data_IF_528499640435
#
_entry.id   IF_528499640435
#
_cell.length_a   1.000
_cell.length_b   1.000
_cell.length_c   1.000
_cell.angle_alpha   90.00
_cell.angle_beta   90.00
_cell.angle_gamma   90.00
#
_symmetry.space_group_name_H-M   'P 1'
#
loop_
_entity.id
_entity.type
_entity.pdbx_description
1 polymer ?
#
# COMPACT_ATOMS: atom_id res chain seq x y z
N UNK A 1 -3.59 -9.83 13.21
CA UNK A 1 -2.74 -8.51 12.18
C UNK A 1 -2.26 -9.91 11.70
N UNK A 2 -1.69 -9.27 10.18
CA UNK A 2 -0.98 -10.51 9.50
C UNK A 2 -0.17 -9.61 8.36
N UNK A 3 0.97 -10.11 8.33
CA UNK A 3 2.08 -9.30 7.29
C UNK A 3 2.31 -9.91 6.05
N UNK A 4 2.60 -9.23 5.10
CA UNK A 4 2.99 -10.06 4.15
C UNK A 4 4.05 -8.97 3.33
N UNK A 5 5.21 -9.55 2.63
CA UNK A 5 5.97 -8.67 2.08
C UNK A 5 5.65 -8.45 0.53
N UNK A 6 6.02 -7.51 0.07
CA UNK A 6 5.26 -6.92 -1.41
C UNK A 6 6.53 -6.09 -1.91
N UNK A 7 6.25 -6.32 -3.39
CA UNK A 7 7.11 -5.18 -3.95
C UNK A 7 6.33 -4.57 -5.05
N UNK A 8 6.58 -3.17 -5.10
CA UNK A 8 6.23 -1.79 -5.50
C UNK A 8 6.84 -1.43 -6.41
N UNK A 9 7.53 -1.79 -7.93
CA UNK A 9 8.60 -1.74 -8.10
C UNK A 9 7.93 -0.75 -9.68
N UNK A 10 6.39 -0.68 -9.54
CA UNK A 10 6.48 0.38 -10.74
C UNK A 10 4.82 1.03 -10.42
N UNK A 11 4.84 2.46 -11.13
CA UNK A 11 3.59 3.11 -10.79
C UNK A 11 2.24 2.47 -10.98
N UNK A 12 2.31 1.37 -12.24
CA UNK A 12 0.77 0.70 -12.06
C UNK A 12 0.59 -0.47 -11.26
N UNK A 13 1.85 -0.82 -10.75
CA UNK A 13 1.54 -1.73 -9.59
C UNK A 13 1.17 -0.98 -8.59
N UNK A 14 1.49 -0.05 -8.18
CA UNK A 14 1.06 0.75 -7.20
C UNK A 14 -0.08 0.99 -7.40
N UNK A 15 -1.09 1.45 -8.50
CA UNK A 15 -2.17 1.83 -8.87
C UNK A 15 -3.01 0.71 -8.58
N UNK A 16 -2.57 -0.50 -9.36
CA UNK A 16 -3.58 -1.56 -9.07
C UNK A 16 -3.90 -2.17 -7.72
N UNK A 17 -2.53 -2.07 -7.03
CA UNK A 17 -2.47 -2.62 -5.51
C UNK A 17 -3.64 -1.64 -4.70
N UNK A 18 -3.71 -0.30 -4.55
CA UNK A 18 -4.54 0.30 -4.25
C UNK A 18 -5.76 0.71 -4.44
N UNK A 19 -6.10 0.28 -5.81
CA UNK A 19 -7.65 -0.63 -6.08
C UNK A 19 -8.31 -1.50 -5.89
N UNK A 20 -7.29 -2.29 -5.63
CA UNK A 20 -7.84 -3.79 -5.10
C UNK A 20 -7.63 -4.08 -3.54
N UNK A 21 -6.71 -2.80 -2.89
CA UNK A 21 -7.25 -3.04 -1.18
C UNK A 21 -8.34 -2.25 -0.50
N UNK A 22 -8.75 -0.81 -1.92
CA UNK A 22 -9.85 -0.23 -1.37
C UNK A 22 -11.18 -0.45 -1.24
N UNK A 23 -10.95 -1.85 -1.69
CA UNK A 23 -12.42 -2.73 -1.98
C UNK A 23 -13.00 -2.92 -0.60
N UNK A 24 -11.85 -2.92 0.34
CA UNK A 24 -12.05 -3.60 1.43
C UNK A 24 -12.24 -2.66 2.56
N UNK A 25 -13.27 -2.87 3.30
CA UNK A 25 -13.14 -2.47 4.79
C UNK A 25 -12.55 -2.39 5.84
N UNK A 26 -10.88 -2.73 5.62
CA UNK A 26 -10.26 -2.76 6.81
C UNK A 26 -9.04 -1.73 6.33
N UNK A 27 -8.44 -1.37 7.47
CA UNK A 27 -7.00 -0.72 7.09
C UNK A 27 -5.87 -1.96 7.03
N UNK A 28 -5.34 -1.51 6.18
CA UNK A 28 -4.28 -1.21 5.23
C UNK A 28 -2.66 -0.41 5.92
N UNK A 29 -1.51 -1.04 6.18
CA UNK A 29 -0.40 -0.48 6.48
C UNK A 29 0.52 -0.58 5.41
N UNK A 30 1.24 0.02 4.87
CA UNK A 30 2.53 -0.02 3.90
C UNK A 30 3.42 0.59 5.00
N UNK A 31 4.59 -0.39 5.32
CA UNK A 31 5.67 -0.28 5.83
C UNK A 31 7.20 -0.34 5.14
N UNK A 32 7.63 1.06 5.20
CA UNK A 32 8.86 0.97 4.15
C UNK A 32 10.25 1.23 4.92
N UNK A 33 11.56 0.55 5.50
CA UNK A 33 12.32 1.01 6.38
C UNK A 33 11.32 1.67 8.10
N UNK A 34 11.59 3.17 8.01
CA UNK A 34 11.19 3.73 9.27
C UNK A 34 9.78 4.22 8.93
N UNK A 35 9.42 4.67 7.94
CA UNK A 35 7.80 4.87 7.27
C UNK A 35 6.91 4.11 7.11
N UNK A 36 5.77 4.55 7.62
CA UNK A 36 4.15 4.34 7.77
C UNK A 36 3.42 4.79 7.34
N UNK A 37 2.89 4.23 6.55
CA UNK A 37 1.60 4.94 4.92
C UNK A 37 0.58 4.01 5.16
N UNK A 38 -0.03 4.96 5.20
CA UNK A 38 -1.99 4.41 4.82
C UNK A 38 -1.80 4.15 2.65
N UNK A 39 -1.90 2.60 3.18
CA UNK A 39 -1.38 2.20 1.68
C UNK A 39 -2.80 2.02 1.00
N UNK A 40 -3.87 2.84 1.60
CA UNK A 40 -5.33 3.83 0.65
C UNK A 40 -4.60 4.80 -0.17
N UNK A 41 -3.84 5.16 0.49
CA UNK A 41 -3.41 6.87 0.21
C UNK A 41 -1.97 6.78 -0.91
N UNK A 42 -2.49 6.63 -2.35
CA UNK A 42 -1.85 6.44 -3.23
C UNK A 42 -0.46 8.16 -4.01
N UNK A 43 -1.06 8.87 -3.29
CA UNK A 43 -0.11 9.85 -2.92
C UNK A 43 0.75 9.36 -1.72
N UNK A 44 0.36 8.68 -0.14
CA UNK A 44 1.05 8.72 0.23
C UNK A 44 2.53 7.21 0.16
N UNK A 45 2.34 6.30 -0.65
CA UNK A 45 3.03 5.31 -1.14
C UNK A 45 4.09 6.28 -2.23
N UNK A 46 4.17 7.48 -2.93
CA UNK A 46 4.86 8.29 -3.32
C UNK A 46 5.92 8.92 -3.09
N UNK A 47 5.47 9.46 -1.48
CA UNK A 47 6.28 10.08 -0.56
C UNK A 47 7.40 9.84 0.32
#
# INVERSE_FOLDING_TARGET
MKTVQISLNSIDKVKSFVNDITKFDYDFDLISGRYVIDAKSIMGIFS
#
